data_IF_802701219321
#
_entry.id   IF_802701219321
#
_cell.length_a   1.000
_cell.length_b   1.000
_cell.length_c   1.000
_cell.angle_alpha   90.00
_cell.angle_beta   90.00
_cell.angle_gamma   90.00
#
_symmetry.space_group_name_H-M   'P 1'
#
loop_
_entity.id
_entity.type
_entity.pdbx_description
1 polymer ?
#
# COMPACT_ATOMS: atom_id res chain seq x y z
N UNK A 1 -11.47 -4.75 -4.04
CA UNK A 1 -12.21 -3.66 -4.78
C UNK A 1 -11.64 -2.52 -4.05
N UNK A 2 -10.77 -1.31 -4.99
CA UNK A 2 -9.97 0.02 -4.56
C UNK A 2 -10.67 0.93 -5.28
N UNK A 3 -10.61 2.27 -4.73
CA UNK A 3 -10.99 3.04 -5.81
C UNK A 3 -10.06 4.37 -5.65
N UNK A 4 -9.87 5.11 -6.60
CA UNK A 4 -9.05 5.88 -6.94
C UNK A 4 -9.90 6.82 -8.00
N UNK A 5 -9.44 8.10 -7.66
CA UNK A 5 -9.82 9.49 -9.21
C UNK A 5 -9.39 10.87 -8.08
N UNK A 6 -9.97 11.73 -8.27
CA UNK A 6 -9.48 13.06 -7.94
C UNK A 6 -10.91 13.35 -7.27
N UNK A 7 -10.52 13.67 -5.78
CA UNK A 7 -11.97 13.90 -4.94
C UNK A 7 -12.77 15.29 -5.60
N UNK A 8 -13.90 15.37 -5.55
CA UNK A 8 -14.84 16.47 -5.97
C UNK A 8 -15.03 16.68 -7.59
N UNK A 9 -14.58 15.92 -8.19
CA UNK A 9 -14.30 15.50 -9.86
C UNK A 9 -14.69 14.33 -10.71
N UNK A 10 -14.31 13.18 -10.40
CA UNK A 10 -14.43 12.15 -11.14
C UNK A 10 -13.87 10.47 -9.86
N UNK A 11 -14.60 9.42 -9.87
CA UNK A 11 -13.73 8.12 -9.24
C UNK A 11 -14.15 7.09 -10.40
N UNK A 12 -13.28 6.03 -9.39
CA UNK A 12 -13.02 5.03 -10.61
C UNK A 12 -13.03 3.59 -9.33
N UNK A 13 -13.51 2.67 -9.85
CA UNK A 13 -13.99 1.05 -8.60
C UNK A 13 -13.32 0.73 -9.63
N UNK A 14 -11.93 -0.27 -8.37
CA UNK A 14 -11.54 -1.32 -9.50
C UNK A 14 -12.31 -2.72 -9.39
N UNK A 15 -11.77 -3.47 -10.36
CA UNK A 15 -12.21 -4.56 -9.73
C UNK A 15 -11.91 -5.58 -8.99
N UNK A 16 -12.16 -6.56 -8.68
CA UNK A 16 -12.41 -7.50 -7.29
C UNK A 16 -10.82 -7.81 -7.58
N UNK A 17 -10.16 -8.11 -6.96
CA UNK A 17 -8.54 -8.45 -6.51
C UNK A 17 -8.11 -9.29 -4.90
N UNK A 18 -6.82 -9.65 -5.49
CA UNK A 18 -6.79 -10.27 -4.04
C UNK A 18 -6.50 -9.28 -3.00
N UNK A 19 -6.45 -9.22 -1.59
CA UNK A 19 -6.53 -8.21 -0.87
C UNK A 19 -5.11 -7.74 -0.52
N UNK A 20 -3.73 -8.59 -1.13
CA UNK A 20 -2.66 -8.27 -1.26
C UNK A 20 -2.25 -7.66 -2.38
N UNK A 21 -2.66 -7.82 -3.41
CA UNK A 21 -2.79 -6.84 -4.60
C UNK A 21 -3.65 -5.41 -4.52
N UNK A 22 -4.54 -5.74 -3.90
CA UNK A 22 -5.26 -4.13 -4.17
C UNK A 22 -4.72 -3.35 -3.17
N UNK A 23 -4.04 -4.10 -1.73
CA UNK A 23 -3.64 -2.95 -0.89
C UNK A 23 -2.32 -2.36 -1.21
N UNK A 24 -1.61 -3.12 -2.02
CA UNK A 24 -0.63 -3.41 -2.26
C UNK A 24 -0.44 -1.96 -3.40
N UNK A 25 -1.25 -1.64 -4.82
CA UNK A 25 -1.95 -1.17 -5.44
C UNK A 25 -2.22 0.56 -4.64
N UNK A 26 -3.22 0.26 -3.93
CA UNK A 26 -3.55 1.28 -2.65
C UNK A 26 -2.40 2.53 -2.20
N UNK A 27 -1.76 1.44 -1.71
CA UNK A 27 -0.72 2.12 -0.58
C UNK A 27 0.72 2.51 -1.80
N UNK A 28 0.95 1.90 -2.99
CA UNK A 28 1.78 2.49 -3.78
C UNK A 28 0.69 3.96 -4.46
N UNK A 29 -0.21 4.24 -4.70
CA UNK A 29 -1.22 5.04 -4.89
C UNK A 29 -0.67 6.00 -3.64
N UNK A 30 -0.78 6.24 -2.83
CA UNK A 30 -0.93 6.81 -1.45
C UNK A 30 1.04 7.04 -1.32
N UNK A 31 1.84 6.08 -1.84
CA UNK A 31 3.61 6.34 -1.38
C UNK A 31 3.79 6.49 -0.14
N UNK A 32 2.99 4.97 0.22
CA UNK A 32 3.02 4.50 1.94
C UNK A 32 3.66 3.04 1.72
N UNK A 33 4.40 2.82 2.62
CA UNK A 33 5.04 1.88 2.72
C UNK A 33 4.62 0.59 4.08
N UNK A 34 3.82 -0.56 4.03
CA UNK A 34 3.65 -1.36 5.20
C UNK A 34 4.54 -2.44 5.21
N UNK A 35 4.70 -2.74 6.71
CA UNK A 35 5.38 -4.44 6.96
C UNK A 35 4.43 -5.06 8.08
N UNK A 36 4.50 -6.38 7.92
CA UNK A 36 4.02 -7.00 8.92
C UNK A 36 4.77 -7.30 10.49
N UNK A 37 4.57 -6.84 11.40
CA UNK A 37 5.13 -6.94 12.95
C UNK A 37 5.21 -8.40 13.22
N UNK A 38 6.27 -9.23 13.32
CA UNK A 38 6.16 -10.17 13.55
C UNK A 38 5.55 -11.27 14.85
N UNK A 39 5.58 -10.54 16.15
CA UNK A 39 5.31 -10.80 16.84
C UNK A 39 3.49 -10.34 16.97
N UNK A 40 3.43 -9.65 16.51
CA UNK A 40 1.61 -9.56 16.76
C UNK A 40 0.92 -9.56 15.63
N UNK A 41 1.37 -10.17 14.27
CA UNK A 41 0.71 -9.85 13.20
C UNK A 41 0.03 -8.76 12.79
N UNK A 42 0.29 -7.36 13.80
CA UNK A 42 -0.48 -6.62 13.08
C UNK A 42 0.93 -5.36 11.94
N UNK A 43 -0.26 -5.05 10.42
CA UNK A 43 0.56 -4.27 9.27
C UNK A 43 0.99 -2.63 10.22
N UNK A 44 2.27 -2.35 10.10
CA UNK A 44 3.02 -1.33 10.55
C UNK A 44 3.52 -0.80 9.80
N UNK A 45 3.07 1.15 9.48
CA UNK A 45 3.61 2.09 8.81
C UNK A 45 5.27 1.57 8.52
N UNK A 46 5.64 1.72 7.70
CA UNK A 46 6.93 2.48 7.89
C UNK A 46 6.95 3.89 7.92
N UNK A 47 8.65 4.59 8.27
CA UNK A 47 8.54 6.10 8.58
C UNK A 47 8.89 6.10 7.25
N UNK A 48 8.57 7.89 6.28
CA UNK A 48 8.76 7.80 5.11
C UNK A 48 10.53 8.35 4.88
N UNK A 49 11.07 8.01 3.68
CA UNK A 49 12.58 8.00 3.31
C UNK A 49 13.40 6.73 4.66
N UNK A 50 12.54 6.17 5.41
CA UNK A 50 13.39 5.01 6.45
C UNK A 50 13.99 3.96 4.99
N UNK A 51 15.03 3.35 5.51
CA UNK A 51 16.13 2.29 4.58
C UNK A 51 14.31 1.12 4.67
N UNK A 52 13.35 0.67 5.25
CA UNK A 52 12.44 -0.75 5.24
C UNK A 52 11.97 0.20 3.86
N UNK A 53 11.64 1.74 3.94
CA UNK A 53 10.45 2.41 3.23
C UNK A 53 11.14 2.88 1.76
N UNK A 54 12.45 2.98 1.82
CA UNK A 54 13.30 3.05 0.20
C UNK A 54 13.04 1.72 -0.31
N UNK A 55 13.78 0.47 0.51
CA UNK A 55 13.97 -0.42 0.11
C UNK A 55 12.59 -1.69 -0.44
N UNK A 56 11.20 -1.00 -0.33
CA UNK A 56 10.22 -1.72 -0.45
C UNK A 56 9.93 -1.40 -1.75
N UNK A 57 9.80 0.28 -1.50
CA UNK A 57 9.50 1.00 -2.71
C UNK A 57 10.64 0.53 -3.93
N UNK A 58 11.56 0.83 -3.92
CA UNK A 58 12.60 0.01 -4.56
C UNK A 58 12.14 -1.28 -5.63
N UNK A 59 11.74 -2.11 -4.43
CA UNK A 59 10.96 -3.72 -5.04
C UNK A 59 9.75 -3.43 -5.64
N UNK A 60 9.19 -1.93 -5.47
CA UNK A 60 7.66 -2.18 -5.80
C UNK A 60 6.77 -2.99 -4.97
N UNK A 61 7.22 -2.97 -4.01
CA UNK A 61 6.28 -4.13 -2.61
C UNK A 61 5.97 -2.70 -1.54
N UNK A 62 4.31 -2.37 -1.82
CA UNK A 62 3.90 -1.64 -0.62
C UNK A 62 3.21 -2.59 0.62
N UNK A 63 2.88 -3.07 0.59
CA UNK A 63 2.42 -4.39 1.39
C UNK A 63 3.10 -5.33 1.83
N UNK A 64 4.19 -5.60 2.88
CA UNK A 64 4.77 -6.38 3.05
C UNK A 64 3.94 -7.19 4.48
N UNK A 65 2.52 -7.96 4.05
CA UNK A 65 2.68 -8.44 5.09
C UNK A 65 2.37 -10.23 4.30
#
# INVERSE_FOLDING_TARGET
MVFSGEPGLHGVAGGPKRVREAMNDLLAELGITMRQDKESGRPRINKEGSYLDRLQKAKGVYFEV
#
